data_IF_822480145146
#
_entry.id   IF_822480145146
#
_cell.length_a   1.000
_cell.length_b   1.000
_cell.length_c   1.000
_cell.angle_alpha   90.00
_cell.angle_beta   90.00
_cell.angle_gamma   90.00
#
_symmetry.space_group_name_H-M   'P 1'
#
loop_
_entity.id
_entity.type
_entity.pdbx_description
1 polymer ?
#
# COMPACT_ATOMS: atom_id res chain seq x y z
N UNK A 1 10.39 -7.36 5.68
CA UNK A 1 10.32 -7.44 4.03
C UNK A 1 11.37 -6.54 3.41
N UNK A 2 11.33 -5.12 4.05
CA UNK A 2 12.90 -4.39 4.01
C UNK A 2 13.82 -4.36 4.35
N UNK A 3 14.07 -5.06 5.60
CA UNK A 3 14.97 -5.40 6.00
C UNK A 3 15.65 -6.60 5.67
N UNK A 4 15.06 -7.95 5.01
CA UNK A 4 15.54 -9.10 4.72
C UNK A 4 16.42 -8.37 3.02
N UNK A 5 15.72 -7.45 2.43
CA UNK A 5 16.17 -7.06 1.23
C UNK A 5 17.42 -6.22 1.72
N UNK A 6 17.42 -5.54 2.74
CA UNK A 6 18.60 -4.31 3.31
C UNK A 6 18.34 -3.10 2.47
N UNK A 7 16.80 -2.97 2.14
CA UNK A 7 16.76 -1.71 1.50
C UNK A 7 15.38 -1.01 2.50
N UNK A 8 15.94 0.79 2.41
CA UNK A 8 14.99 1.78 3.03
C UNK A 8 13.59 1.37 2.57
N UNK A 9 12.27 1.83 3.72
CA UNK A 9 11.11 1.69 3.25
C UNK A 9 10.71 2.92 1.85
N UNK A 10 11.63 3.78 1.33
CA UNK A 10 11.46 4.33 0.85
C UNK A 10 11.70 4.12 -0.53
N UNK A 11 13.05 3.30 -0.71
CA UNK A 11 13.27 2.76 -1.92
C UNK A 11 12.33 1.76 -2.33
N UNK A 12 11.75 0.73 -1.27
CA UNK A 12 10.80 0.05 -1.53
C UNK A 12 9.57 0.60 -1.98
N UNK A 13 8.91 1.44 -1.76
CA UNK A 13 8.24 2.08 -1.76
C UNK A 13 8.12 2.97 -3.28
N UNK A 14 9.23 2.72 -4.09
CA UNK A 14 9.25 3.31 -5.51
C UNK A 14 9.39 2.19 -6.39
N UNK A 15 9.57 0.77 -5.93
CA UNK A 15 9.07 -0.08 -7.02
C UNK A 15 8.55 -0.64 -7.33
N UNK A 16 7.86 -1.11 -8.40
CA UNK A 16 6.39 -1.46 -8.92
C UNK A 16 6.43 -1.80 -10.29
N UNK A 17 7.60 -1.52 -11.30
CA UNK A 17 7.72 -2.25 -12.61
C UNK A 17 8.56 -3.39 -12.14
N UNK A 18 7.47 -4.56 -13.03
CA UNK A 18 8.35 -5.86 -13.92
C UNK A 18 8.41 -6.92 -12.44
N UNK A 19 7.04 -6.49 -11.48
CA UNK A 19 7.02 -7.09 -10.02
C UNK A 19 7.12 -9.12 -10.56
N UNK A 20 8.15 -9.34 -9.80
CA UNK A 20 7.67 -10.47 -9.66
C UNK A 20 6.44 -11.30 -9.03
N UNK A 21 6.08 -12.56 -8.88
CA UNK A 21 5.21 -13.16 -8.55
C UNK A 21 5.90 -13.67 -6.96
N UNK A 22 4.99 -13.07 -5.74
CA UNK A 22 5.80 -13.81 -4.37
C UNK A 22 4.30 -14.49 -4.28
N UNK A 23 3.73 -15.73 -3.72
CA UNK A 23 2.67 -16.08 -3.20
C UNK A 23 3.27 -15.75 -1.72
N UNK A 24 2.59 -14.91 -1.41
CA UNK A 24 3.22 -14.33 0.03
C UNK A 24 1.34 -14.80 0.95
N UNK A 25 1.50 -15.65 1.21
CA UNK A 25 -0.01 -16.25 2.07
C UNK A 25 0.10 -15.34 3.55
N UNK A 26 1.66 -15.56 3.82
CA UNK A 26 2.24 -14.68 5.19
C UNK A 26 3.37 -14.72 5.28
N UNK A 27 3.59 -13.31 6.31
CA UNK A 27 4.84 -12.53 6.36
C UNK A 27 6.28 -13.19 6.37
N UNK A 28 6.19 -14.95 7.36
CA UNK A 28 7.35 -15.50 7.60
C UNK A 28 7.55 -16.10 6.24
N UNK A 29 6.59 -17.01 5.41
CA UNK A 29 6.77 -17.71 4.13
C UNK A 29 7.44 -16.16 3.21
N UNK A 30 6.70 -15.23 2.89
CA UNK A 30 7.16 -14.73 2.27
C UNK A 30 9.16 -13.58 2.51
N UNK A 31 9.44 -14.06 3.31
CA UNK A 31 11.03 -13.75 3.86
C UNK A 31 11.50 -14.56 3.32
N UNK A 32 11.31 -15.77 3.26
CA UNK A 32 12.05 -17.50 2.36
C UNK A 32 12.00 -17.06 1.36
N UNK A 33 10.78 -17.53 0.93
CA UNK A 33 10.58 -16.79 -0.60
C UNK A 33 11.41 -15.58 -1.34
N UNK A 34 11.51 -14.41 -0.68
CA UNK A 34 12.21 -13.46 -0.94
C UNK A 34 14.23 -13.88 -1.08
N UNK A 35 14.46 -14.35 -0.37
CA UNK A 35 15.74 -14.93 0.17
C UNK A 35 15.90 -16.09 -1.37
N UNK A 36 15.20 -17.44 -1.28
CA UNK A 36 15.23 -18.06 -2.91
C UNK A 36 15.32 -17.35 -3.66
N UNK A 37 14.97 -16.16 -4.17
CA UNK A 37 14.48 -15.19 -5.66
C UNK A 37 15.48 -14.17 -5.28
N UNK A 38 16.10 -14.20 -4.24
CA UNK A 38 18.04 -13.36 -4.26
C UNK A 38 19.01 -14.53 -4.92
N UNK A 39 18.76 -15.75 -4.08
CA UNK A 39 19.66 -16.56 -4.80
C UNK A 39 19.44 -17.09 -6.18
N UNK A 40 18.39 -16.71 -6.40
CA UNK A 40 18.08 -17.26 -8.04
C UNK A 40 18.79 -16.02 -8.70
N UNK A 41 19.40 -14.93 -8.08
CA UNK A 41 19.62 -13.69 -8.81
C UNK A 41 18.66 -12.75 -9.62
N UNK A 42 17.70 -13.22 -9.32
CA UNK A 42 16.46 -11.99 -9.36
C UNK A 42 16.78 -10.69 -8.68
N UNK A 43 16.81 -9.38 -9.79
CA UNK A 43 16.91 -8.45 -9.21
C UNK A 43 16.18 -7.91 -8.03
N UNK A 44 16.54 -7.14 -7.14
CA UNK A 44 15.89 -6.52 -5.64
C UNK A 44 15.37 -5.46 -6.09
N UNK A 45 15.14 -4.62 -7.73
CA UNK A 45 14.02 -4.27 -7.67
C UNK A 45 12.54 -4.50 -7.97
N UNK A 46 13.18 -6.05 -8.53
CA UNK A 46 11.64 -6.71 -9.38
C UNK A 46 11.42 -7.23 -8.08
N UNK A 47 12.05 -7.87 -7.36
CA UNK A 47 11.62 -8.20 -5.89
C UNK A 47 10.90 -7.30 -5.01
N UNK A 48 11.54 -6.39 -4.65
CA UNK A 48 10.69 -4.70 -4.40
C UNK A 48 9.15 -4.87 -5.04
N UNK A 49 9.35 -4.75 -5.87
CA UNK A 49 7.70 -4.58 -6.82
C UNK A 49 6.92 -6.16 -6.71
N UNK A 50 7.72 -7.00 -6.47
CA UNK A 50 6.42 -8.13 -5.96
C UNK A 50 6.12 -7.80 -4.57
N UNK A 51 7.23 -7.19 -3.79
CA UNK A 51 6.10 -7.34 -2.79
C UNK A 51 5.03 -6.36 -2.55
N UNK A 52 5.45 -5.34 -3.34
CA UNK A 52 3.93 -4.38 -3.22
C UNK A 52 2.72 -4.69 -3.90
N UNK A 53 3.60 -5.22 -4.85
CA UNK A 53 1.97 -6.22 -5.87
C UNK A 53 1.36 -7.39 -4.96
N UNK A 54 2.10 -8.24 -4.14
CA UNK A 54 1.66 -9.20 -2.87
C UNK A 54 0.47 -8.43 -1.88
N UNK A 55 0.39 -6.86 -1.22
CA UNK A 55 0.10 -6.39 -1.08
C UNK A 55 -1.18 -6.08 -1.09
N UNK A 56 -1.27 -5.33 -2.91
CA UNK A 56 -2.51 -4.54 -3.44
C UNK A 56 -2.93 -6.08 -3.52
N UNK A 57 -2.54 -7.07 -4.31
CA UNK A 57 -3.68 -8.50 -4.41
C UNK A 57 -4.59 -8.50 -2.70
N UNK A 58 -3.93 -8.75 -1.73
CA UNK A 58 -4.48 -9.21 -0.75
C UNK A 58 -5.83 -7.93 -0.61
N UNK A 59 -5.98 -6.62 -0.86
CA UNK A 59 -6.56 -5.70 -0.77
C UNK A 59 -8.07 -5.79 -2.13
N UNK A 60 -7.64 -6.62 -3.04
CA UNK A 60 -7.98 -6.14 -4.28
C UNK A 60 -9.45 -6.76 -4.29
N UNK A 61 -9.60 -7.98 -4.05
CA UNK A 61 -11.37 -8.71 -3.69
C UNK A 61 -12.25 -7.91 -3.26
N UNK A 62 -11.62 -7.22 -1.77
CA UNK A 62 -12.17 -6.27 -0.85
C UNK A 62 -12.53 -4.63 -2.10
N UNK A 63 -11.87 -4.52 -2.44
CA UNK A 63 -11.90 -3.25 -2.97
C UNK A 63 -13.05 -3.38 -4.10
N UNK A 64 -12.55 -4.39 -5.10
CA UNK A 64 -13.71 -4.26 -6.10
C UNK A 64 -14.34 -4.25 -6.21
N UNK A 65 -15.59 -5.10 -4.61
CA UNK A 65 -16.89 -5.44 -4.04
C UNK A 65 -17.27 -3.41 -4.49
N UNK A 66 -16.57 -2.66 -3.85
CA UNK A 66 -16.96 -1.10 -3.76
C UNK A 66 -16.24 -0.35 -5.04
N UNK A 67 -15.49 -0.78 -5.99
CA UNK A 67 -14.65 -0.01 -6.95
C UNK A 67 -15.18 0.51 -8.12
N UNK A 68 -16.57 0.94 -7.79
CA UNK A 68 -18.01 1.68 -8.81
C UNK A 68 -17.29 3.66 -8.58
N UNK A 69 -16.39 4.11 -7.80
CA UNK A 69 -16.26 5.02 -7.38
C UNK A 69 -14.56 5.34 -6.80
N UNK A 70 -14.53 6.63 -6.60
CA UNK A 70 -13.39 7.27 -6.16
C UNK A 70 -12.57 6.62 -5.09
N UNK A 71 -11.87 5.65 -4.70
CA UNK A 71 -10.55 4.98 -3.56
C UNK A 71 -9.77 6.12 -2.88
N UNK A 72 -10.17 6.47 -2.04
CA UNK A 72 -9.26 7.04 -0.99
C UNK A 72 -8.41 6.00 -0.27
N UNK A 73 -7.03 6.56 -0.31
CA UNK A 73 -6.17 5.20 0.71
C UNK A 73 -5.34 6.55 1.79
N UNK A 74 -5.60 5.71 3.11
CA UNK A 74 -5.24 6.62 4.29
C UNK A 74 -4.29 5.84 5.08
N UNK A 75 -3.64 6.14 5.84
CA UNK A 75 -3.03 5.52 7.15
C UNK A 75 -1.11 5.60 6.91
N UNK A 76 -0.28 5.04 6.74
CA UNK A 76 0.94 4.74 6.63
C UNK A 76 1.35 4.28 5.75
N UNK A 77 0.29 3.35 4.72
CA UNK A 77 0.50 2.81 3.70
C UNK A 77 0.30 3.55 2.49
N UNK A 78 -0.53 4.55 2.71
CA UNK A 78 -0.71 5.38 1.58
C UNK A 78 0.64 6.46 1.32
N UNK A 79 1.99 6.62 1.99
CA UNK A 79 2.89 7.09 1.58
C UNK A 79 3.56 6.07 0.62
N UNK A 80 3.42 4.99 0.29
CA UNK A 80 4.11 4.06 -0.38
C UNK A 80 3.72 4.61 -1.98
N UNK A 81 4.36 5.03 -2.81
CA UNK A 81 3.88 5.02 -4.30
C UNK A 81 3.67 3.99 -4.98
N UNK A 82 4.41 2.79 -4.85
CA UNK A 82 4.21 1.61 -5.55
C UNK A 82 2.93 1.14 -5.23
N UNK A 83 2.44 0.78 -4.16
CA UNK A 83 0.96 0.17 -3.88
C UNK A 83 0.20 1.33 -4.53
N UNK A 84 0.34 2.03 -4.37
CA UNK A 84 -1.01 3.22 -5.08
C UNK A 84 -1.00 3.17 -6.71
N UNK A 85 0.10 2.75 -7.20
CA UNK A 85 0.46 3.19 -8.41
C UNK A 85 0.02 1.66 -9.19
N UNK A 86 0.27 0.58 -8.41
CA UNK A 86 -0.14 -1.37 -8.72
C UNK A 86 -1.50 -1.10 -8.38
N UNK A 87 -2.21 -0.39 -6.94
CA UNK A 87 -3.76 -0.15 -7.00
C UNK A 87 -4.23 -0.05 -8.20
N UNK A 88 -4.23 1.89 -8.74
CA UNK A 88 -4.40 2.39 -9.94
C UNK A 88 -4.52 1.31 -11.46
N UNK A 89 -3.25 0.17 -11.46
CA UNK A 89 -3.08 -0.48 -12.58
C UNK A 89 -4.36 -1.93 -12.22
N UNK A 90 -4.65 -2.05 -11.04
CA UNK A 90 -5.43 -3.57 -11.02
C UNK A 90 -6.97 -3.24 -11.14
N UNK A 91 -7.45 -1.50 -10.76
CA UNK A 91 -8.83 -1.30 -11.01
C UNK A 91 -9.09 -0.52 -11.56
N UNK A 92 -10.08 -0.38 -12.74
CA UNK A 92 -10.23 1.03 -13.13
C UNK A 92 -11.19 2.08 -12.55
N UNK A 93 -10.31 2.92 -11.26
CA UNK A 93 -10.92 3.60 -10.45
C UNK A 93 -9.67 4.67 -10.27
N UNK A 94 -10.38 5.85 -10.01
CA UNK A 94 -9.74 6.63 -9.03
C UNK A 94 -8.91 6.42 -8.00
N UNK A 95 -7.47 6.06 -7.77
CA UNK A 95 -6.80 5.74 -6.51
C UNK A 95 -6.18 7.27 -6.02
N UNK A 96 -6.32 7.73 -4.52
CA UNK A 96 -5.55 9.00 -4.40
C UNK A 96 -5.02 8.84 -2.73
N UNK A 97 -4.28 9.25 -2.50
CA UNK A 97 -3.87 9.28 -1.18
C UNK A 97 -4.62 10.41 -0.72
N UNK A 98 -5.03 10.49 0.66
CA UNK A 98 -5.73 11.85 1.66
C UNK A 98 -4.43 12.56 1.79
N UNK A 99 -4.46 13.74 2.23
CA UNK A 99 -3.49 14.69 2.17
C UNK A 99 -2.45 14.96 3.05
N UNK A 100 -2.95 14.14 4.40
CA UNK A 100 -2.31 13.74 5.82
C UNK A 100 -2.61 12.24 5.63
N UNK A 101 -1.84 11.54 5.52
CA UNK A 101 -2.32 10.16 5.27
C UNK A 101 -2.40 9.23 6.44
N UNK A 102 -1.36 9.93 7.20
CA UNK A 102 -0.46 9.42 8.95
C UNK A 102 -1.69 9.81 9.93
N UNK A 103 -1.99 11.07 9.58
CA UNK A 103 -3.19 11.59 10.65
C UNK A 103 -4.17 11.78 10.13
N UNK A 104 -4.88 11.17 9.02
CA UNK A 104 -6.33 11.19 8.77
C UNK A 104 -7.35 10.72 10.11
N UNK A 105 -7.07 9.76 10.73
CA UNK A 105 -7.91 9.63 11.51
C UNK A 105 -7.90 10.36 12.76
N UNK A 106 -6.33 10.83 13.30
CA UNK A 106 -6.34 11.86 14.11
C UNK A 106 -6.90 12.93 14.12
N UNK A 107 -7.56 13.49 12.86
CA UNK A 107 -7.47 14.69 12.57
C UNK A 107 -9.40 14.64 12.37
N UNK A 108 -9.30 13.61 11.95
CA UNK A 108 -11.36 12.95 11.87
C UNK A 108 -11.72 13.00 13.38
N UNK A 109 -11.15 12.40 14.33
CA UNK A 109 -11.78 12.57 15.80
C UNK A 109 -11.36 13.90 16.24
N UNK A 110 -10.59 14.70 15.96
CA UNK A 110 -10.54 16.05 15.95
C UNK A 110 -11.22 16.74 15.81
N UNK A 111 -12.25 16.39 14.40
CA UNK A 111 -13.25 17.05 14.37
C UNK A 111 -14.45 16.69 14.80
N UNK A 112 -14.65 15.51 15.45
CA UNK A 112 -15.90 14.65 15.78
C UNK A 112 -15.56 15.95 17.23
N UNK A 113 -15.18 15.83 17.99
CA UNK A 113 -14.72 16.53 18.99
C UNK A 113 -15.41 17.93 19.20
N UNK A 114 -15.42 18.46 18.53
CA UNK A 114 -15.84 19.90 18.34
C UNK A 114 -17.37 19.96 18.87
N UNK A 115 -17.94 20.98 19.74
CA UNK A 115 -18.93 20.82 19.87
C UNK A 115 -19.82 21.53 19.27
N UNK A 116 -21.07 21.54 18.79
CA UNK A 116 -21.89 21.69 17.45
C UNK A 116 -21.81 23.66 17.73
N UNK A 117 -21.30 24.00 16.73
CA UNK A 117 -21.25 25.30 16.77
C UNK A 117 -23.28 25.54 16.97
N UNK A 118 -23.12 26.16 18.12
CA UNK A 118 -24.73 27.23 18.44
C UNK A 118 -24.27 28.05 17.68
N UNK A 119 -25.58 27.82 16.89
CA UNK A 119 -26.00 28.45 15.37
C UNK A 119 -26.50 29.84 16.62
N UNK A 120 -26.54 31.04 16.42
CA UNK A 120 -26.41 32.13 17.42
C UNK A 120 -27.54 32.41 16.68
N UNK A 121 -28.56 32.53 17.43
CA UNK A 121 -29.82 33.30 16.70
C UNK A 121 -29.45 34.85 16.62
#
# INVERSE_FOLDING_TARGET
MARVLTVSLKYLGKQYNDPIDLDTTCAIFGESEMIGKIIEGIPIPRICAGVNLSVVRRVLPLIKRFARQNIVVSGGVARNKAILELMRRSIQASVIASKRPAFNGAIGCALLSRPPRQSGS
#
